data_IF_668887593830
#
_entry.id   IF_668887593830
#
_cell.length_a   1.000
_cell.length_b   1.000
_cell.length_c   1.000
_cell.angle_alpha   90.00
_cell.angle_beta   90.00
_cell.angle_gamma   90.00
#
_symmetry.space_group_name_H-M   'P 1'
#
loop_
_entity.id
_entity.type
_entity.pdbx_description
1 polymer ?
#
# COMPACT_ATOMS: atom_id res chain seq x y z
N UNK A 1 9.98 -14.23 24.93
CA UNK A 1 9.66 -13.83 23.80
C UNK A 1 9.62 -12.32 22.97
N UNK A 2 10.72 -12.39 21.95
CA UNK A 2 11.43 -11.41 21.71
C UNK A 2 11.66 -11.25 20.02
N UNK A 3 11.33 -11.24 19.34
CA UNK A 3 11.94 -11.90 17.66
C UNK A 3 10.62 -10.78 16.52
N UNK A 4 10.56 -9.58 16.45
CA UNK A 4 9.95 -8.55 15.94
C UNK A 4 10.66 -7.25 15.59
N UNK A 5 12.25 -7.66 15.13
CA UNK A 5 12.68 -6.23 15.24
C UNK A 5 13.19 -6.64 13.44
N UNK A 6 13.32 -5.65 12.73
CA UNK A 6 13.90 -5.22 11.45
C UNK A 6 13.37 -6.21 10.08
N UNK A 7 11.94 -5.99 10.11
CA UNK A 7 11.91 -6.74 8.86
C UNK A 7 11.99 -5.04 7.95
N UNK A 8 13.56 -5.17 7.26
CA UNK A 8 13.52 -4.56 5.87
C UNK A 8 13.60 -4.47 4.85
N UNK A 9 12.86 -3.23 4.53
CA UNK A 9 12.51 -3.36 3.08
C UNK A 9 13.31 -4.63 2.18
N UNK A 10 12.89 -5.63 1.97
CA UNK A 10 13.31 -6.85 0.83
C UNK A 10 13.63 -6.39 -0.24
N UNK A 11 15.41 -6.79 -0.51
CA UNK A 11 15.41 -6.22 -2.29
C UNK A 11 14.74 -6.97 -3.40
N UNK A 12 12.88 -7.09 -3.19
CA UNK A 12 12.63 -7.38 -4.22
C UNK A 12 12.27 -6.20 -5.16
N UNK A 13 12.06 -6.92 -6.81
CA UNK A 13 11.88 -5.84 -7.99
C UNK A 13 10.81 -4.97 -7.13
N UNK A 14 10.41 -3.64 -7.61
CA UNK A 14 8.79 -3.08 -7.06
C UNK A 14 8.27 -3.86 -8.12
N UNK A 15 6.80 -4.38 -7.49
CA UNK A 15 5.77 -4.55 -8.34
C UNK A 15 5.28 -3.65 -9.38
N UNK A 16 4.28 -3.88 -10.69
CA UNK A 16 3.94 -3.14 -11.22
C UNK A 16 2.36 -3.36 -10.39
N UNK A 17 1.75 -1.91 -10.37
CA UNK A 17 0.51 -1.69 -9.50
C UNK A 17 -0.96 -1.10 -10.82
N UNK A 18 -1.76 -2.34 -10.65
CA UNK A 18 -2.92 -1.68 -11.47
C UNK A 18 -4.27 -2.01 -10.39
N UNK A 19 -4.59 -0.81 -10.31
CA UNK A 19 -5.94 -0.58 -9.57
C UNK A 19 -6.89 -0.63 -10.02
N UNK A 20 -7.98 -1.24 -9.69
CA UNK A 20 -9.36 -1.50 -9.99
C UNK A 20 -10.14 -0.21 -9.63
N UNK A 21 -11.57 -0.65 -9.75
CA UNK A 21 -12.17 0.59 -9.72
C UNK A 21 -12.26 1.13 -8.07
N UNK A 22 -11.95 2.16 -7.54
CA UNK A 22 -12.55 2.56 -6.17
C UNK A 22 -13.82 2.57 -5.85
N UNK A 23 -14.29 2.10 -5.21
CA UNK A 23 -15.57 2.31 -4.61
C UNK A 23 -15.86 2.82 -3.15
N UNK A 24 -16.47 3.85 -3.07
CA UNK A 24 -16.90 4.42 -1.50
C UNK A 24 -17.97 3.77 -0.90
N UNK A 25 -17.40 3.78 0.66
CA UNK A 25 -18.35 2.61 1.31
C UNK A 25 -18.77 3.44 2.51
N UNK A 26 -19.32 2.72 3.51
CA UNK A 26 -19.97 3.72 4.32
C UNK A 26 -18.86 3.97 5.72
N UNK A 27 -17.42 3.89 5.47
CA UNK A 27 -16.64 3.89 6.19
C UNK A 27 -15.46 4.50 5.25
N UNK A 28 -14.72 5.24 4.15
CA UNK A 28 -14.23 5.51 3.48
C UNK A 28 -14.29 4.45 2.67
N UNK A 29 -13.17 4.25 1.63
CA UNK A 29 -12.92 3.66 0.05
C UNK A 29 -12.97 1.89 0.08
N UNK A 30 -12.75 1.28 -0.74
CA UNK A 30 -12.29 -0.05 -1.27
C UNK A 30 -12.12 -0.16 -2.60
N UNK A 31 -10.82 -1.10 -2.69
CA UNK A 31 -10.52 -1.51 -3.88
C UNK A 31 -9.92 -2.72 -4.43
N UNK A 32 -9.74 -2.98 -5.53
CA UNK A 32 -9.06 -4.24 -5.52
C UNK A 32 -7.72 -3.62 -6.20
N UNK A 33 -6.59 -4.69 -6.28
CA UNK A 33 -5.18 -4.36 -6.82
C UNK A 33 -4.83 -5.30 -7.55
N UNK A 34 -4.27 -5.50 -9.00
CA UNK A 34 -3.50 -6.44 -9.06
C UNK A 34 -2.06 -5.63 -8.96
N UNK A 35 -1.08 -7.08 -8.34
CA UNK A 35 0.37 -7.04 -8.23
C UNK A 35 1.56 -7.78 -8.87
N UNK A 36 1.84 -7.16 -10.17
CA UNK A 36 3.22 -7.90 -10.93
C UNK A 36 4.25 -7.47 -10.57
N UNK A 37 5.29 -8.91 -10.04
CA UNK A 37 6.20 -8.80 -9.87
C UNK A 37 6.86 -9.66 -11.18
N UNK A 38 8.58 -9.37 -11.62
CA UNK A 38 8.92 -9.79 -12.43
C UNK A 38 8.89 -11.26 -11.94
N UNK A 39 9.08 -11.89 -12.79
CA UNK A 39 9.33 -13.93 -12.85
C UNK A 39 8.12 -14.34 -11.68
N UNK A 40 7.28 -13.93 -11.02
CA UNK A 40 6.10 -14.15 -10.04
C UNK A 40 4.84 -14.49 -10.65
N UNK A 41 3.53 -15.43 -10.43
CA UNK A 41 2.11 -14.62 -10.83
C UNK A 41 1.97 -13.48 -10.12
N UNK A 42 1.05 -13.19 -11.09
CA UNK A 42 0.39 -11.90 -10.61
C UNK A 42 -0.93 -12.44 -9.43
N UNK A 43 -0.72 -11.05 -8.60
CA UNK A 43 -1.58 -11.40 -7.13
C UNK A 43 -2.65 -10.21 -7.22
N UNK A 44 -3.88 -10.83 -6.47
CA UNK A 44 -5.10 -10.03 -6.51
C UNK A 44 -4.90 -9.17 -4.67
N UNK A 45 -4.98 -8.16 -4.48
CA UNK A 45 -4.88 -7.94 -2.95
C UNK A 45 -6.48 -6.88 -2.75
N UNK A 46 -7.27 -6.81 -1.91
CA UNK A 46 -7.81 -5.82 -1.84
C UNK A 46 -7.45 -4.82 -0.65
N UNK A 47 -8.00 -3.68 -0.86
CA UNK A 47 -7.46 -2.74 0.14
C UNK A 47 -8.94 -1.63 0.59
N UNK A 48 -8.44 -1.39 2.07
CA UNK A 48 -9.47 -0.44 2.28
C UNK A 48 -8.76 0.61 3.24
N UNK A 49 -9.44 1.70 2.62
CA UNK A 49 -9.07 3.49 3.07
C UNK A 49 -9.96 4.12 3.63
N UNK A 50 -9.61 3.93 5.16
CA UNK A 50 -10.69 5.65 5.83
C UNK A 50 -10.91 6.30 5.71
N UNK A 51 -11.77 7.42 5.80
CA UNK A 51 -12.00 8.97 5.69
C UNK A 51 -10.54 9.44 6.24
N UNK A 52 -10.78 8.79 7.96
CA UNK A 52 -9.67 9.25 8.95
C UNK A 52 -8.28 9.51 8.23
N UNK A 53 -7.89 7.62 8.23
CA UNK A 53 -6.74 7.51 7.31
C UNK A 53 -6.14 8.64 6.19
N UNK A 54 -7.51 8.97 5.33
CA UNK A 54 -7.13 9.42 4.23
C UNK A 54 -6.62 10.99 4.23
N UNK A 55 -7.29 11.77 5.04
CA UNK A 55 -7.44 12.79 5.96
C UNK A 55 -5.91 13.21 6.83
N UNK A 56 -5.72 11.98 7.09
CA UNK A 56 -4.35 12.03 7.93
C UNK A 56 -2.76 12.03 7.18
N UNK A 57 -3.27 11.23 6.27
CA UNK A 57 -1.99 11.07 5.51
C UNK A 57 -1.90 11.77 4.48
N UNK A 58 -2.83 12.03 3.15
CA UNK A 58 -3.08 12.87 2.47
C UNK A 58 -3.26 14.51 2.83
N UNK A 59 -3.80 14.96 3.57
CA UNK A 59 -4.51 16.52 4.29
C UNK A 59 -5.57 16.88 2.92
N UNK A 60 -6.34 15.42 2.55
CA UNK A 60 -6.97 15.77 1.47
C UNK A 60 -6.63 16.31 0.04
N UNK A 61 -4.84 16.33 -0.18
CA UNK A 61 -4.08 16.55 -1.32
C UNK A 61 -4.58 15.88 -2.56
N UNK A 62 -4.64 14.50 -1.94
CA UNK A 62 -4.58 13.76 -3.25
C UNK A 62 -5.97 12.96 -3.22
N UNK A 63 -6.00 11.68 -4.41
CA UNK A 63 -7.60 10.83 -4.84
C UNK A 63 -7.22 9.90 -3.63
N UNK A 64 -8.70 9.60 -3.57
CA UNK A 64 -8.14 7.84 -2.08
C UNK A 64 -7.51 7.02 -3.27
N UNK A 65 -7.51 6.83 -4.27
CA UNK A 65 -6.86 5.69 -5.71
C UNK A 65 -5.61 6.04 -5.08
N UNK A 66 -5.15 7.72 -5.23
CA UNK A 66 -3.58 7.55 -5.28
C UNK A 66 -2.79 7.14 -3.58
N UNK A 67 -3.85 7.22 -2.51
CA UNK A 67 -3.45 7.21 -1.56
C UNK A 67 -3.58 5.98 -1.52
N UNK A 68 -4.29 5.12 -2.05
CA UNK A 68 -4.31 3.08 -1.83
C UNK A 68 -3.40 2.40 -2.97
N UNK A 69 -2.67 3.74 -3.92
CA UNK A 69 -1.23 2.65 -4.74
C UNK A 69 -0.26 2.89 -3.51
N UNK A 70 0.12 4.26 -3.15
CA UNK A 70 0.98 4.67 -2.57
C UNK A 70 1.03 3.92 -1.47
N UNK A 71 -0.08 3.33 -0.69
CA UNK A 71 -0.21 2.43 0.61
C UNK A 71 0.11 1.25 0.04
N UNK A 72 0.02 0.34 -1.02
CA UNK A 72 -0.01 -0.92 -1.45
C UNK A 72 1.17 -0.63 -1.76
N UNK A 73 2.34 -0.16 -2.67
CA UNK A 73 3.69 -0.11 -3.01
C UNK A 73 4.29 0.19 -1.44
N UNK A 74 4.00 1.19 -0.80
CA UNK A 74 4.79 0.44 0.63
C UNK A 74 4.56 -0.78 1.45
N UNK A 75 3.43 -1.37 1.27
CA UNK A 75 3.12 -2.67 2.00
C UNK A 75 3.75 -3.75 1.20
N UNK A 76 3.76 -3.39 -0.18
CA UNK A 76 4.53 -4.53 -1.00
C UNK A 76 6.37 -4.26 -0.97
N UNK A 77 6.75 -3.31 -0.86
CA UNK A 77 8.04 -3.15 -0.47
C UNK A 77 8.99 -3.89 1.04
N UNK A 78 7.76 -3.60 1.86
CA UNK A 78 7.88 -4.09 3.59
C UNK A 78 7.79 -5.59 3.66
N UNK A 79 6.92 -6.13 2.85
CA UNK A 79 6.15 -7.33 3.20
C UNK A 79 6.73 -8.30 2.05
N UNK A 80 6.88 -8.18 0.88
CA UNK A 80 7.11 -9.06 -0.62
C UNK A 80 5.77 -9.47 -1.36
N UNK A 81 6.30 -10.33 -1.80
CA UNK A 81 5.28 -11.25 -2.93
C UNK A 81 4.35 -11.87 -1.49
N UNK A 82 3.48 -12.25 -2.32
CA UNK A 82 2.48 -13.84 -1.29
C UNK A 82 3.11 -15.09 -1.13
N UNK A 83 3.95 -15.40 -2.19
CA UNK A 83 4.98 -16.70 -1.76
C UNK A 83 6.41 -16.34 -0.80
N UNK A 84 6.27 -15.10 -0.76
CA UNK A 84 7.49 -14.86 0.86
C UNK A 84 6.94 -15.28 1.78
N UNK A 85 8.02 -15.65 2.79
CA UNK A 85 7.76 -16.02 4.41
C UNK A 85 7.34 -14.91 5.21
N UNK A 86 6.98 -13.83 4.64
CA UNK A 86 5.97 -13.04 5.43
C UNK A 86 4.47 -12.54 4.40
N UNK A 87 4.89 -12.10 2.93
CA UNK A 87 3.86 -11.95 1.62
C UNK A 87 2.70 -10.79 2.24
N UNK A 88 2.89 -9.89 1.38
CA UNK A 88 1.54 -9.09 1.36
C UNK A 88 0.34 -9.93 1.46
N UNK A 89 -0.29 -9.81 2.50
CA UNK A 89 -1.53 -9.95 2.86
C UNK A 89 -2.84 -9.69 1.64
N UNK A 90 -3.59 -10.67 0.98
CA UNK A 90 -4.97 -10.69 0.45
C UNK A 90 -5.55 -9.57 0.54
N UNK A 91 -6.06 -9.28 2.12
CA UNK A 91 -6.90 -8.21 2.14
C UNK A 91 -5.81 -7.81 3.50
N UNK A 92 -6.24 -6.20 3.01
CA UNK A 92 -5.62 -5.49 4.51
C UNK A 92 -6.34 -3.86 4.38
N UNK A 93 -6.32 -3.42 5.50
CA UNK A 93 -7.23 -1.90 6.01
C UNK A 93 -5.64 -1.12 5.97
N UNK A 94 -5.61 0.45 5.28
CA UNK A 94 -4.12 1.19 5.43
C UNK A 94 -4.41 1.51 7.49
N UNK A 95 -5.12 0.99 8.28
CA UNK A 95 -4.64 1.41 9.05
C UNK A 95 -3.73 0.56 9.84
N UNK A 96 -4.28 -0.77 9.87
CA UNK A 96 -3.55 -1.97 9.78
C UNK A 96 -2.15 -2.11 9.55
N UNK A 97 -1.85 -1.71 8.50
CA UNK A 97 -0.71 -0.86 7.49
C UNK A 97 0.29 -0.20 8.46
N UNK A 98 -0.52 0.93 9.03
CA UNK A 98 0.07 2.19 9.60
C UNK A 98 0.56 1.56 11.17
N UNK A 99 -0.03 0.20 11.54
CA UNK A 99 0.17 -0.13 13.10
C UNK A 99 1.52 -1.04 12.73
N UNK A 100 2.00 -1.55 11.38
CA UNK A 100 2.85 -2.46 11.40
C UNK A 100 4.22 -2.30 10.92
N UNK A 101 4.29 -1.21 9.98
CA UNK A 101 5.32 -0.44 8.96
C UNK A 101 5.45 0.78 9.93
N UNK A 102 6.67 0.68 10.09
CA UNK A 102 7.47 1.93 10.48
C UNK A 102 7.31 3.14 9.57
N UNK A 103 7.14 4.60 10.05
CA UNK A 103 7.23 5.52 9.16
C UNK A 103 6.81 5.39 8.13
N UNK A 104 5.15 4.51 8.16
CA UNK A 104 4.39 4.57 7.35
C UNK A 104 3.79 5.72 6.42
N UNK A 105 3.39 6.52 7.03
CA UNK A 105 2.44 7.62 6.85
C UNK A 105 3.68 8.45 5.93
N UNK A 106 4.87 8.94 6.69
CA UNK A 106 6.05 9.61 5.61
C UNK A 106 6.48 8.85 4.50
N UNK A 107 6.46 7.54 4.38
CA UNK A 107 6.64 6.69 3.05
C UNK A 107 5.49 6.97 2.22
N UNK A 108 4.16 7.19 2.76
CA UNK A 108 3.46 6.85 1.26
C UNK A 108 3.03 8.52 1.22
N UNK A 109 3.57 9.35 1.92
CA UNK A 109 3.34 10.63 1.85
C UNK A 109 4.55 11.17 0.62
N UNK A 110 5.50 10.53 0.59
CA UNK A 110 6.46 10.88 -0.23
C UNK A 110 6.63 9.67 -1.84
N UNK A 111 5.76 8.68 -1.40
CA UNK A 111 5.60 7.82 -2.72
C UNK A 111 4.21 8.84 -3.32
N UNK A 112 3.00 9.27 -2.95
CA UNK A 112 2.61 10.15 -3.59
C UNK A 112 3.10 11.75 -4.34
N UNK A 113 3.84 11.90 -3.37
CA UNK A 113 4.72 13.35 -4.14
C UNK A 113 5.62 13.26 -5.20
N UNK A 114 6.01 11.55 -5.28
CA UNK A 114 6.67 11.40 -6.40
C UNK A 114 6.50 11.32 -7.47
N UNK A 115 4.96 10.62 -7.38
CA UNK A 115 3.99 10.19 -8.72
C UNK A 115 3.58 11.80 -9.23
N UNK A 116 3.54 12.97 -9.06
CA UNK A 116 2.79 14.33 -9.05
C UNK A 116 3.69 15.12 -9.42
N UNK A 117 5.70 14.49 -9.29
CA UNK A 117 6.21 15.44 -9.95
C UNK A 117 6.32 14.84 -11.41
N UNK A 118 5.89 13.80 -11.69
CA UNK A 118 6.22 13.09 -13.46
C UNK A 118 5.17 13.61 -13.98
N UNK A 119 3.64 14.27 -13.71
CA UNK A 119 2.83 14.70 -14.25
C UNK A 119 2.38 15.97 -15.20
N UNK A 120 3.47 16.86 -14.79
CA UNK A 120 3.95 18.06 -14.95
C UNK A 120 4.89 18.63 -15.88
#
# INVERSE_FOLDING_TARGET
MQGDKDITPRDHARPLIELGEEVETASGWRTTAELRWPDLPACEVTVTLSWADHDLISGGAAAPSETMEAAIAVAAAWFGPPEGPVGIPPRFDVSTLRRRITDFDAAVTRAIRRRSMIDD
#
